data_IF_910170067334
#
_entry.id   IF_910170067334
#
_cell.length_a   1.000
_cell.length_b   1.000
_cell.length_c   1.000
_cell.angle_alpha   90.00
_cell.angle_beta   90.00
_cell.angle_gamma   90.00
#
_symmetry.space_group_name_H-M   'P 1'
#
loop_
_entity.id
_entity.type
_entity.pdbx_description
1 polymer ?
#
# COMPACT_ATOMS: atom_id res chain seq x y z
N UNK A 1 -9.95 -2.13 5.98
CA UNK A 1 -9.13 -1.42 5.27
C UNK A 1 -9.77 -0.83 4.03
N UNK A 2 -8.75 -0.31 3.31
CA UNK A 2 -9.04 0.89 2.47
C UNK A 2 -7.89 1.44 2.04
N UNK A 3 -8.32 2.69 0.97
CA UNK A 3 -7.12 3.39 0.08
C UNK A 3 -7.16 4.73 0.58
N UNK A 4 -5.83 5.25 0.50
CA UNK A 4 -5.52 6.61 1.28
C UNK A 4 -5.00 7.55 0.43
N UNK A 5 -4.50 8.87 0.58
CA UNK A 5 -4.15 9.59 -0.56
C UNK A 5 -2.68 10.35 0.24
N UNK A 6 -2.23 10.46 -0.56
CA UNK A 6 -0.61 11.42 -0.12
C UNK A 6 -0.80 12.79 -0.04
N UNK A 7 -0.77 13.64 0.92
CA UNK A 7 -1.43 15.21 1.31
C UNK A 7 -0.03 16.01 1.32
N UNK A 8 0.85 15.16 2.19
CA UNK A 8 1.84 15.95 2.17
C UNK A 8 3.23 14.78 2.18
N UNK A 9 3.73 15.46 0.91
CA UNK A 9 5.46 14.27 0.33
C UNK A 9 6.00 14.15 1.61
N UNK A 10 7.25 13.28 1.19
CA UNK A 10 8.41 13.13 1.66
C UNK A 10 8.44 14.35 3.39
N UNK A 11 9.01 14.29 4.18
CA UNK A 11 9.25 15.52 5.36
C UNK A 11 10.22 14.84 6.50
N UNK A 12 11.08 15.24 7.16
CA UNK A 12 11.44 15.11 8.26
C UNK A 12 10.43 14.55 9.24
N UNK A 13 11.34 12.97 9.56
CA UNK A 13 10.18 12.61 10.64
C UNK A 13 9.97 13.56 11.80
N UNK A 14 8.79 13.10 12.15
CA UNK A 14 9.17 14.01 13.70
C UNK A 14 8.96 13.29 15.15
N UNK A 15 9.38 11.72 14.77
CA UNK A 15 10.11 11.12 15.79
C UNK A 15 11.25 10.77 16.24
N UNK A 16 11.99 11.71 14.71
CA UNK A 16 13.86 11.44 15.18
C UNK A 16 14.61 12.80 14.54
N UNK A 17 15.54 12.92 15.38
CA UNK A 17 16.42 14.27 14.62
C UNK A 17 17.34 13.71 14.10
N UNK A 18 17.09 12.41 13.60
CA UNK A 18 17.96 11.71 12.08
C UNK A 18 17.65 12.17 10.74
N UNK A 19 18.36 13.11 10.09
CA UNK A 19 17.87 14.01 9.09
C UNK A 19 17.09 12.60 7.85
N UNK A 20 17.74 11.52 8.16
CA UNK A 20 17.69 10.10 7.29
C UNK A 20 16.58 9.29 7.19
N UNK A 21 15.34 9.88 8.19
CA UNK A 21 14.36 9.16 8.29
C UNK A 21 13.69 10.31 7.68
N UNK A 22 12.57 9.94 7.08
CA UNK A 22 11.63 10.84 5.86
C UNK A 22 10.16 10.18 6.28
N UNK A 23 9.13 10.83 6.64
CA UNK A 23 7.36 10.31 6.78
C UNK A 23 7.00 11.02 5.90
N UNK A 24 5.71 10.54 5.76
CA UNK A 24 4.64 10.77 4.86
C UNK A 24 3.56 11.04 5.20
N UNK A 25 2.44 12.13 5.09
CA UNK A 25 1.66 12.24 5.79
C UNK A 25 0.03 11.79 4.55
N UNK A 26 -0.63 10.76 4.91
CA UNK A 26 -2.01 10.12 4.21
C UNK A 26 -3.40 10.91 4.99
N UNK A 27 -4.34 10.96 3.94
CA UNK A 27 -5.49 10.87 4.03
C UNK A 27 -6.29 10.35 4.08
N UNK A 28 -7.43 9.34 5.08
CA UNK A 28 -8.04 8.15 4.46
C UNK A 28 -9.35 8.67 3.09
N UNK A 29 -9.24 8.07 1.60
CA UNK A 29 -10.04 7.87 0.67
C UNK A 29 -11.43 7.44 1.28
N UNK A 30 -11.10 6.29 1.16
CA UNK A 30 -12.33 5.25 1.34
C UNK A 30 -11.99 4.02 2.32
N UNK A 31 -12.57 3.29 2.62
CA UNK A 31 -13.03 2.30 3.72
C UNK A 31 -13.44 1.18 2.78
N UNK A 32 -12.74 -0.10 2.53
CA UNK A 32 -13.21 -1.24 2.13
C UNK A 32 -14.47 -1.85 2.69
N UNK A 33 -15.40 -2.32 1.92
CA UNK A 33 -16.58 -3.33 2.59
C UNK A 33 -16.00 -4.31 3.13
N UNK A 34 -14.92 -5.40 2.17
CA UNK A 34 -14.85 -6.39 2.44
C UNK A 34 -13.14 -6.48 3.02
N UNK A 35 -12.88 -7.22 3.80
CA UNK A 35 -11.19 -7.52 4.16
C UNK A 35 -10.27 -8.30 2.96
N UNK A 36 -9.60 -7.70 2.30
CA UNK A 36 -8.58 -8.68 1.26
C UNK A 36 -7.74 -9.41 2.31
N UNK A 37 -7.79 -10.83 2.31
CA UNK A 37 -7.01 -11.80 2.69
C UNK A 37 -5.88 -12.09 1.71
N UNK A 38 -4.76 -12.28 2.35
CA UNK A 38 -3.07 -12.18 1.76
C UNK A 38 -3.35 -13.35 0.55
N UNK A 39 -3.89 -14.45 0.87
CA UNK A 39 -4.35 -15.57 0.59
C UNK A 39 -5.07 -15.30 -0.56
N UNK A 40 -6.40 -14.38 -1.18
CA UNK A 40 -6.93 -13.84 -2.23
C UNK A 40 -5.96 -13.29 -2.69
N UNK A 41 -4.66 -12.62 -2.83
CA UNK A 41 -3.89 -11.40 -3.71
C UNK A 41 -2.95 -12.78 -3.91
N UNK A 42 -2.25 -13.82 -3.77
CA UNK A 42 -1.97 -14.69 -4.00
C UNK A 42 -2.68 -15.57 -5.33
N UNK A 43 -3.43 -15.99 -5.22
CA UNK A 43 -4.31 -16.79 -5.96
C UNK A 43 -4.70 -15.70 -7.48
N UNK A 44 -4.25 -14.23 -7.57
CA UNK A 44 -4.31 -13.95 -8.91
C UNK A 44 -3.34 -13.66 -9.64
N UNK A 45 -2.76 -13.73 -10.98
CA UNK A 45 -1.83 -14.14 -11.33
C UNK A 45 -1.04 -13.07 -11.71
N UNK A 46 -2.16 -12.31 -12.09
CA UNK A 46 -1.70 -10.34 -12.37
C UNK A 46 -1.05 -10.02 -11.09
N UNK A 47 -1.03 -10.26 -10.17
CA UNK A 47 -0.61 -9.80 -8.87
C UNK A 47 0.70 -10.97 -8.35
N UNK A 48 0.92 -11.67 -9.19
CA UNK A 48 1.88 -12.80 -8.28
C UNK A 48 3.76 -12.16 -8.58
N UNK A 49 3.77 -11.20 -9.00
CA UNK A 49 5.15 -10.07 -8.59
C UNK A 49 5.20 -8.85 -8.19
N UNK A 50 3.98 -8.44 -7.35
CA UNK A 50 4.48 -7.41 -7.15
C UNK A 50 4.84 -7.75 -5.14
N UNK A 51 5.86 -6.57 -5.02
CA UNK A 51 6.58 -6.87 -3.81
C UNK A 51 5.97 -7.68 -2.41
N UNK A 52 4.73 -7.49 -2.26
CA UNK A 52 3.93 -7.60 -1.18
C UNK A 52 4.29 -9.46 -0.89
N UNK A 53 4.05 -9.86 -2.30
CA UNK A 53 3.85 -11.48 -2.62
C UNK A 53 5.93 -12.06 -2.73
N UNK A 54 6.87 -10.88 -2.47
CA UNK A 54 7.75 -11.26 -3.04
C UNK A 54 8.68 -11.26 -2.05
N UNK A 55 8.65 -10.03 -1.51
CA UNK A 55 9.33 -9.84 -0.68
C UNK A 55 8.45 -9.45 0.96
N UNK A 56 8.60 -10.53 1.36
CA UNK A 56 7.37 -10.15 2.85
C UNK A 56 7.68 -9.46 4.00
N UNK A 57 8.79 -9.24 3.96
CA UNK A 57 9.52 -8.00 5.00
C UNK A 57 9.57 -6.83 4.12
N UNK A 58 8.93 -6.23 2.93
CA UNK A 58 8.89 -5.81 2.47
C UNK A 58 7.77 -4.03 3.13
N UNK A 59 7.60 -3.08 3.88
CA UNK A 59 6.67 -2.19 4.01
C UNK A 59 6.06 -1.37 3.10
N UNK A 60 6.72 -0.93 2.08
CA UNK A 60 6.14 0.00 1.09
C UNK A 60 7.07 -0.16 -0.39
N UNK A 61 5.57 -0.42 -1.08
CA UNK A 61 5.96 -1.30 -2.74
C UNK A 61 5.38 0.20 -3.95
N UNK A 62 6.63 0.03 -4.77
CA UNK A 62 5.14 0.74 -6.08
C UNK A 62 4.36 -0.89 -6.65
N UNK A 63 3.13 0.11 -6.91
CA UNK A 63 2.52 -0.85 -7.88
C UNK A 63 2.29 -0.13 -8.97
N UNK A 64 2.08 -1.06 -9.96
CA UNK A 64 1.14 -0.81 -11.74
C UNK A 64 -0.43 0.04 -11.09
N UNK A 65 -1.00 0.97 -12.00
CA UNK A 65 -1.99 0.92 -12.15
C UNK A 65 -3.17 -0.13 -12.02
N UNK A 66 -2.62 -0.96 -12.88
CA UNK A 66 -3.70 -1.97 -13.35
C UNK A 66 -4.18 -2.90 -11.76
N UNK A 67 -2.61 -3.11 -11.21
CA UNK A 67 -2.58 -4.06 -9.98
C UNK A 67 -3.32 -3.30 -8.91
N UNK A 68 -3.33 -2.22 -8.97
CA UNK A 68 -3.71 -1.26 -7.79
C UNK A 68 -5.56 -1.33 -8.00
N UNK A 69 -6.19 -0.95 -9.04
CA UNK A 69 -7.22 -1.40 -9.66
C UNK A 69 -8.04 -2.89 -9.44
N UNK A 70 -6.97 -4.16 -9.59
CA UNK A 70 -7.44 -5.15 -9.39
C UNK A 70 -7.75 -5.79 -7.77
N UNK A 71 -6.75 -4.69 -6.81
CA UNK A 71 -7.01 -4.97 -5.52
C UNK A 71 -7.82 -3.80 -5.14
N UNK A 72 -8.05 -2.94 -5.62
CA UNK A 72 -9.12 -2.07 -4.87
C UNK A 72 -10.87 -2.60 -5.19
N UNK A 73 -10.56 -3.53 -6.19
CA UNK A 73 -12.34 -4.24 -6.64
C UNK A 73 -12.62 -4.95 -6.01
N UNK A 74 -11.64 -5.70 -5.32
CA UNK A 74 -11.30 -7.13 -4.51
C UNK A 74 -12.25 -6.40 -3.02
N UNK A 75 -11.78 -4.84 -2.87
CA UNK A 75 -12.22 -4.64 -1.32
C UNK A 75 -13.85 -4.32 -1.87
N UNK A 76 -13.94 -4.19 -2.63
CA UNK A 76 -15.08 -3.42 -3.11
C UNK A 76 -16.29 -4.19 -3.22
#
# INVERSE_FOLDING_TARGET
>A
MGKMKVIVTAHQDPTTDDPKWLSVTFEPVETFEKAIALSQIKEIPELANIGLVKQPRLAIMPLTKAEFEIIVNLGN
#
